data_IF_231600865304
#
_entry.id   IF_231600865304
#
_cell.length_a   1.000
_cell.length_b   1.000
_cell.length_c   1.000
_cell.angle_alpha   90.00
_cell.angle_beta   90.00
_cell.angle_gamma   90.00
#
_symmetry.space_group_name_H-M   'P 1'
#
loop_
_entity.id
_entity.type
_entity.pdbx_description
1 polymer ?
#
# COMPACT_ATOMS: atom_id res chain seq x y z
N UNK A 1 3.61 -11.99 14.63
CA UNK A 1 2.80 -10.94 14.25
C UNK A 1 2.09 -10.97 12.83
N UNK A 2 0.91 -11.09 12.87
CA UNK A 2 0.50 -11.04 11.81
C UNK A 2 0.54 -9.93 10.16
N UNK A 3 0.55 -10.90 9.12
CA UNK A 3 0.98 -9.59 7.92
C UNK A 3 -0.02 -8.80 8.23
N UNK A 4 -1.40 -8.66 8.19
CA UNK A 4 -2.28 -8.26 8.28
C UNK A 4 -2.53 -7.29 9.49
N UNK A 5 -1.81 -7.00 10.36
CA UNK A 5 -1.94 -6.08 11.22
C UNK A 5 -3.27 -5.94 11.89
N UNK A 6 -3.59 -4.59 11.61
CA UNK A 6 -4.69 -3.78 12.04
C UNK A 6 -6.02 -3.69 11.08
N UNK A 7 -5.79 -3.83 10.05
CA UNK A 7 -6.72 -3.83 8.98
C UNK A 7 -7.57 -4.79 9.16
N UNK A 8 -8.97 -4.72 8.37
CA UNK A 8 -9.95 -5.88 8.79
C UNK A 8 -9.38 -6.84 7.45
N UNK A 9 -10.12 -7.68 7.32
CA UNK A 9 -9.89 -8.98 6.27
C UNK A 9 -10.63 -8.58 5.17
N UNK A 10 -11.13 -7.30 5.43
CA UNK A 10 -11.74 -6.42 3.20
C UNK A 10 -10.88 -6.14 3.07
N UNK A 11 -10.30 -4.73 3.94
CA UNK A 11 -9.26 -3.68 4.13
C UNK A 11 -8.00 -4.61 3.32
N UNK A 12 -7.52 -5.02 3.94
CA UNK A 12 -6.17 -6.52 3.75
C UNK A 12 -6.12 -6.97 2.06
N UNK A 13 -7.45 -7.25 2.16
CA UNK A 13 -7.66 -8.39 1.08
C UNK A 13 -7.58 -7.26 -0.03
N UNK A 14 -8.30 -6.14 -0.37
CA UNK A 14 -8.82 -5.23 -1.44
C UNK A 14 -7.20 -4.66 -1.54
N UNK A 15 -6.58 -4.20 0.05
CA UNK A 15 -4.55 -3.55 -0.55
C UNK A 15 -4.17 -4.65 -0.96
N UNK A 16 -4.38 -5.97 -1.04
CA UNK A 16 -3.55 -6.82 -1.44
C UNK A 16 -3.78 -7.08 -3.26
N UNK A 17 -5.56 -6.50 -3.75
CA UNK A 17 -5.62 -7.07 -5.07
C UNK A 17 -4.90 -5.90 -5.45
N UNK A 18 -5.48 -4.45 -5.13
CA UNK A 18 -4.82 -3.34 -5.88
C UNK A 18 -3.51 -2.60 -6.48
N UNK A 19 -2.58 -3.60 -4.65
CA UNK A 19 -1.63 -3.07 -5.45
C UNK A 19 -0.24 -4.24 -5.94
N UNK A 20 -1.40 -5.43 -6.92
CA UNK A 20 -0.79 -6.95 -7.60
C UNK A 20 0.41 -7.42 -6.92
N UNK A 21 0.46 -7.35 -5.64
CA UNK A 21 1.30 -7.98 -4.89
C UNK A 21 0.98 -9.67 -5.43
N UNK A 22 0.08 -10.34 -5.00
CA UNK A 22 -0.03 -11.78 -5.17
C UNK A 22 -1.23 -11.98 -6.48
N UNK A 23 -0.78 -11.30 -7.48
CA UNK A 23 -1.61 -11.86 -8.59
C UNK A 23 -2.00 -13.67 -8.70
N UNK A 24 -1.29 -13.98 -8.49
CA UNK A 24 -1.07 -15.44 -8.61
C UNK A 24 -1.29 -16.81 -7.00
N UNK A 25 -1.42 -15.97 -5.93
CA UNK A 25 -1.09 -16.82 -4.56
C UNK A 25 -2.21 -16.91 -4.01
N UNK A 26 -3.93 -15.63 -4.15
CA UNK A 26 -4.97 -15.77 -3.35
C UNK A 26 -5.54 -17.07 -3.87
N UNK A 27 -6.08 -17.73 -2.87
CA UNK A 27 -7.21 -18.83 -3.99
C UNK A 27 -8.51 -18.17 -3.97
N UNK A 28 -8.80 -17.14 -4.79
CA UNK A 28 -9.73 -16.18 -4.77
C UNK A 28 -9.62 -15.30 -5.94
N UNK A 29 -9.68 -14.88 -7.19
CA UNK A 29 -9.06 -13.93 -8.28
C UNK A 29 -9.52 -12.64 -7.45
N UNK A 30 -9.39 -11.53 -7.77
CA UNK A 30 -9.42 -9.90 -7.24
C UNK A 30 -10.26 -9.68 -7.58
N UNK A 31 -10.98 -10.27 -9.00
CA UNK A 31 -12.00 -9.95 -9.77
C UNK A 31 -13.23 -10.68 -9.27
N UNK A 32 -13.15 -12.11 -8.73
CA UNK A 32 -14.69 -12.58 -7.84
C UNK A 32 -14.29 -11.90 -6.52
N UNK A 33 -13.16 -11.19 -6.10
CA UNK A 33 -13.64 -10.35 -4.45
C UNK A 33 -14.60 -9.23 -5.06
N UNK A 34 -13.82 -8.60 -6.45
CA UNK A 34 -14.60 -6.82 -6.39
C UNK A 34 -15.76 -6.95 -6.76
N UNK A 35 -15.89 -8.34 -7.55
CA UNK A 35 -18.01 -8.73 -8.08
C UNK A 35 -19.13 -9.65 -7.46
N UNK A 36 -18.13 -10.25 -6.11
CA UNK A 36 -18.73 -10.90 -4.90
C UNK A 36 -19.46 -9.62 -4.19
N UNK A 37 -18.05 -8.87 -3.09
CA UNK A 37 -18.68 -7.85 -2.61
C UNK A 37 -19.16 -6.74 -3.51
N UNK A 38 -20.23 -6.58 -2.41
CA UNK A 38 -20.39 -5.15 -3.20
C UNK A 38 -19.82 -3.66 -3.03
N UNK A 39 -18.40 -3.89 -3.47
CA UNK A 39 -17.07 -3.59 -3.06
C UNK A 39 -16.87 -2.07 -2.52
N UNK A 40 -17.67 -1.17 -2.56
CA UNK A 40 -17.43 -0.35 -2.05
C UNK A 40 -18.00 0.12 -0.61
N UNK A 41 -18.99 -0.90 -0.23
CA UNK A 41 -19.68 -0.76 0.92
C UNK A 41 -18.37 -1.68 2.09
N UNK A 42 -17.77 -2.32 1.38
CA UNK A 42 -16.44 -2.98 2.65
C UNK A 42 -15.53 -2.00 2.68
N UNK A 43 -14.86 -1.20 1.53
CA UNK A 43 -13.61 -0.29 1.40
C UNK A 43 -14.32 0.79 2.39
N UNK A 44 -15.41 1.58 2.36
CA UNK A 44 -15.60 2.60 3.31
C UNK A 44 -15.74 2.49 5.00
N UNK A 45 -15.36 1.33 5.29
CA UNK A 45 -14.91 0.68 6.60
C UNK A 45 -13.28 0.98 6.86
N UNK A 46 -12.78 0.74 5.89
CA UNK A 46 -11.44 0.90 6.06
C UNK A 46 -11.14 2.23 6.71
N UNK A 47 -10.07 2.09 7.42
CA UNK A 47 -9.38 3.60 7.90
C UNK A 47 -9.06 4.56 7.23
N UNK A 48 -9.38 6.16 7.72
CA UNK A 48 -8.88 7.09 6.25
C UNK A 48 -7.71 7.17 5.68
N UNK A 49 -6.80 6.45 6.90
CA UNK A 49 -5.17 6.23 5.92
C UNK A 49 -4.78 5.02 6.47
N UNK A 50 -4.68 4.37 5.45
CA UNK A 50 -4.02 2.34 5.13
C UNK A 50 -2.65 2.66 5.13
N UNK A 51 -1.80 1.88 5.98
CA UNK A 51 -0.92 1.66 5.62
C UNK A 51 -0.32 0.43 5.39
N UNK A 52 0.26 0.04 4.41
CA UNK A 52 0.56 -1.26 3.56
C UNK A 52 1.81 -1.00 2.95
N UNK A 53 2.51 -2.57 3.60
CA UNK A 53 2.38 -3.53 4.28
C UNK A 53 2.81 -2.77 5.97
N UNK A 54 1.92 -4.06 6.48
CA UNK A 54 2.15 -3.15 7.80
C UNK A 54 3.20 -3.36 8.31
N UNK A 55 3.97 -4.79 7.72
CA UNK A 55 5.43 -4.57 8.53
C UNK A 55 6.59 -4.29 7.12
N UNK A 56 7.19 -3.23 7.83
CA UNK A 56 7.86 -1.94 7.25
C UNK A 56 8.39 -2.97 5.84
N UNK A 57 9.01 -2.55 4.73
CA UNK A 57 9.59 -2.72 3.71
C UNK A 57 10.87 -2.16 3.46
N UNK A 58 12.24 -3.02 3.11
CA UNK A 58 13.28 -2.63 2.78
C UNK A 58 14.00 -2.09 4.59
N UNK A 59 14.60 -3.46 4.50
CA UNK A 59 15.46 -3.18 6.10
C UNK A 59 14.67 -2.94 7.34
N UNK A 60 13.14 -2.37 7.07
CA UNK A 60 12.28 -2.17 8.22
C UNK A 60 11.82 -1.03 8.21
N UNK A 61 12.05 0.24 7.78
CA UNK A 61 12.20 1.49 7.74
C UNK A 61 11.45 2.43 6.17
N UNK A 62 10.65 1.43 5.61
CA UNK A 62 9.77 2.26 4.81
C UNK A 62 8.08 1.68 4.81
N UNK A 63 7.01 2.20 5.27
CA UNK A 63 5.74 1.84 4.41
C UNK A 63 5.39 3.06 3.66
N UNK A 64 4.03 2.62 2.86
CA UNK A 64 3.58 3.03 1.71
C UNK A 64 1.70 3.35 2.73
N UNK A 65 1.44 4.74 2.60
CA UNK A 65 -0.01 4.81 3.12
C UNK A 65 -1.01 5.35 1.95
N UNK A 66 -2.07 4.87 2.06
CA UNK A 66 -2.81 5.10 1.07
C UNK A 66 -4.60 5.30 1.84
N UNK A 67 -4.74 6.30 1.52
CA UNK A 67 -6.10 6.91 1.30
C UNK A 67 -7.48 6.27 0.68
N UNK A 68 -8.30 5.49 1.36
CA UNK A 68 -9.49 4.89 0.83
C UNK A 68 -10.26 5.27 0.09
N UNK A 69 -10.53 6.57 -0.19
CA UNK A 69 -11.26 7.13 -1.14
C UNK A 69 -10.51 7.48 -2.49
N UNK A 70 -9.51 6.88 -2.42
CA UNK A 70 -8.54 7.28 -3.50
C UNK A 70 -8.60 5.55 -4.17
N UNK A 71 -8.87 4.90 -3.71
CA UNK A 71 -8.98 3.14 -3.94
C UNK A 71 -10.30 3.12 -4.26
N UNK A 72 -11.57 3.51 -3.59
CA UNK A 72 -12.75 3.02 -3.96
C UNK A 72 -13.14 3.23 -5.43
N UNK A 73 -12.33 4.23 -6.35
CA UNK A 73 -12.50 4.77 -7.74
C UNK A 73 -11.83 4.14 -8.60
N UNK A 74 -10.92 3.04 -7.96
CA UNK A 74 -10.02 2.85 -9.14
C UNK A 74 -10.92 1.36 -9.68
N UNK A 75 -9.99 1.22 -11.47
CA UNK A 75 -10.40 -0.12 -11.81
C UNK A 75 -9.33 -0.52 -11.41
N UNK A 76 -10.02 -2.12 -11.21
CA UNK A 76 -8.71 -2.79 -10.01
C UNK A 76 -7.97 -3.42 -11.30
N UNK A 77 -8.01 -3.62 -12.59
CA UNK A 77 -6.72 -3.38 -13.90
C UNK A 77 -6.11 -2.60 -13.69
N UNK A 78 -5.61 -1.61 -12.98
CA UNK A 78 -4.82 -0.53 -12.49
C UNK A 78 -3.98 -0.70 -11.07
N UNK A 79 -2.94 -0.62 -11.03
CA UNK A 79 -2.42 -0.83 -10.01
C UNK A 79 -2.02 0.11 -9.03
N UNK A 80 -2.66 0.11 -7.58
CA UNK A 80 -2.86 1.15 -7.06
C UNK A 80 -1.34 2.00 -6.11
N UNK A 81 -0.81 3.21 -6.86
CA UNK A 81 0.09 3.83 -6.30
C UNK A 81 -0.55 4.46 -4.99
N UNK A 82 0.92 4.66 -3.81
CA UNK A 82 0.46 5.12 -2.42
C UNK A 82 0.34 6.60 -2.65
N UNK A 83 -0.41 6.97 -1.56
CA UNK A 83 -0.52 8.94 -1.48
C UNK A 83 0.58 9.31 -0.89
N UNK A 84 1.27 8.59 -0.16
CA UNK A 84 2.55 8.67 0.80
C UNK A 84 3.91 7.53 0.83
N UNK A 85 4.63 8.07 1.24
CA UNK A 85 5.51 7.27 1.81
C UNK A 85 6.05 7.58 2.93
N UNK A 86 6.13 6.72 3.62
CA UNK A 86 6.47 6.59 5.46
C UNK A 86 7.56 6.27 5.81
N UNK A 87 8.23 6.62 6.46
CA UNK A 87 9.59 6.19 7.21
C UNK A 87 10.12 6.63 8.04
N UNK A 88 10.54 5.61 8.39
CA UNK A 88 12.04 6.12 9.90
C UNK A 88 12.36 7.59 9.66
N UNK A 89 12.38 8.35 10.51
CA UNK A 89 13.35 9.91 10.36
C UNK A 89 14.85 9.59 10.96
N UNK A 90 15.27 8.87 11.91
CA UNK A 90 16.57 8.93 12.72
C UNK A 90 17.02 8.02 11.40
N UNK A 91 17.02 7.52 10.19
CA UNK A 91 17.30 6.67 9.47
C UNK A 91 17.53 7.60 8.34
N UNK A 92 16.28 8.08 7.67
CA UNK A 92 16.35 9.42 6.76
C UNK A 92 15.88 10.41 6.79
N UNK A 93 17.65 11.12 7.64
CA UNK A 93 17.58 12.72 7.87
C UNK A 93 17.64 13.43 6.82
N UNK A 94 17.80 12.73 6.08
CA UNK A 94 18.41 13.63 4.20
C UNK A 94 16.75 14.24 3.80
N UNK A 95 15.73 13.16 3.75
CA UNK A 95 14.14 13.53 3.97
C UNK A 95 13.33 14.38 4.68
N UNK A 96 13.43 15.46 4.26
CA UNK A 96 11.87 16.19 5.27
C UNK A 96 10.77 15.90 4.73
N UNK A 97 9.88 15.71 6.22
CA UNK A 97 8.60 15.26 5.39
C UNK A 97 7.95 16.09 5.27
N UNK A 98 6.63 15.91 4.55
CA UNK A 98 5.51 17.12 3.97
C UNK A 98 4.36 16.58 5.02
N UNK A 99 4.45 15.18 5.61
CA UNK A 99 3.29 14.58 6.46
C UNK A 99 3.42 14.19 7.45
N UNK A 100 2.75 14.03 8.52
CA UNK A 100 3.19 13.47 9.56
C UNK A 100 1.75 12.69 10.05
N UNK A 101 1.68 11.03 10.17
CA UNK A 101 0.87 10.58 10.32
C UNK A 101 0.88 9.49 11.95
N UNK A 102 0.00 10.19 12.86
CA UNK A 102 1.00 9.61 14.02
C UNK A 102 2.58 9.97 14.29
N UNK A 103 2.77 8.87 14.53
CA UNK A 103 3.93 8.95 14.87
C UNK A 103 5.31 8.71 13.73
N UNK A 104 4.27 8.45 12.93
CA UNK A 104 4.94 8.17 11.12
C UNK A 104 5.63 9.42 10.58
N UNK A 105 6.66 9.23 10.38
CA UNK A 105 7.09 10.78 8.83
C UNK A 105 7.04 10.35 7.42
N UNK A 106 5.85 11.03 6.73
CA UNK A 106 5.98 10.90 5.99
C UNK A 106 6.01 11.98 4.78
N UNK A 107 6.13 11.56 3.61
CA UNK A 107 6.46 12.73 2.15
C UNK A 107 5.29 12.48 1.36
N UNK A 108 4.96 13.23 0.74
CA UNK A 108 3.77 12.77 -0.61
C UNK A 108 4.71 11.73 -1.68
N UNK A 109 4.00 10.52 -2.18
CA UNK A 109 4.72 10.36 -3.20
C UNK A 109 5.35 10.62 -4.95
N UNK A 110 4.67 11.30 -4.77
CA UNK A 110 4.95 12.56 -6.13
C UNK A 110 6.16 13.30 -6.14
N UNK A 111 6.31 13.88 -4.73
CA UNK A 111 7.66 14.27 -4.31
C UNK A 111 8.90 13.29 -3.94
N UNK A 112 8.39 11.96 -3.85
CA UNK A 112 9.53 11.55 -3.74
C UNK A 112 10.46 11.11 -5.32
N UNK A 113 10.32 12.09 -6.31
CA UNK A 113 10.87 11.63 -7.57
C UNK A 113 10.62 10.08 -7.93
N UNK A 114 10.10 9.01 -7.62
CA UNK A 114 9.82 7.77 -7.80
C UNK A 114 8.92 8.13 -9.39
N UNK A 115 9.41 7.29 -10.28
CA UNK A 115 8.76 7.15 -11.57
C UNK A 115 7.56 6.38 -11.53
N UNK A 116 6.25 6.97 -11.94
CA UNK A 116 4.93 6.33 -11.66
C UNK A 116 5.09 5.34 -12.65
N UNK A 117 5.90 4.96 -13.60
CA UNK A 117 5.75 4.05 -14.93
C UNK A 117 6.83 3.21 -14.16
N UNK A 118 7.63 3.32 -13.12
CA UNK A 118 7.93 2.42 -12.45
C UNK A 118 7.50 1.32 -11.46
N UNK A 119 6.66 2.50 -10.42
CA UNK A 119 5.67 2.29 -9.78
C UNK A 119 4.95 1.21 -9.51
N UNK A 120 4.48 0.60 -11.02
CA UNK A 120 3.17 -0.31 -11.24
C UNK A 120 3.97 -1.61 -10.74
N UNK A 121 5.32 -1.79 -10.39
CA UNK A 121 5.68 -2.79 -10.12
C UNK A 121 6.46 -2.52 -8.74
N UNK A 122 6.39 -1.46 -7.91
CA UNK A 122 7.04 -1.07 -6.54
C UNK A 122 7.11 -1.91 -5.21
N UNK A 123 6.54 -3.24 -5.28
CA UNK A 123 6.00 -4.50 -4.37
C UNK A 123 7.15 -5.24 -5.64
N UNK A 124 7.50 -5.19 -6.77
CA UNK A 124 7.70 -6.92 -7.54
C UNK A 124 10.19 -6.27 -7.52
N UNK A 125 10.21 -4.95 -7.91
CA UNK A 125 11.10 -4.06 -8.20
C UNK A 125 11.98 -4.38 -6.54
N UNK A 126 11.34 -3.48 -5.00
CA UNK A 126 11.58 -4.06 -3.89
C UNK A 126 11.94 -5.04 -3.49
N UNK A 127 11.08 -6.38 -3.83
CA UNK A 127 11.02 -7.42 -3.54
C UNK A 127 11.99 -8.44 -4.18
N UNK A 128 12.15 -8.38 -5.26
CA UNK A 128 13.77 -8.64 -6.30
C UNK A 128 15.15 -8.13 -5.35
N UNK A 129 15.33 -7.26 -5.24
CA UNK A 129 16.15 -6.56 -4.86
C UNK A 129 16.47 -7.12 -3.61
N UNK A 130 15.75 -8.04 -2.87
CA UNK A 130 15.64 -8.16 -1.72
C UNK A 130 16.16 -10.48 -1.37
N UNK A 131 15.72 -10.69 -2.83
CA UNK A 131 16.05 -11.70 -2.96
C UNK A 131 17.74 -12.09 -2.55
N UNK A 132 18.09 -12.82 -1.63
CA UNK A 132 19.80 -13.60 -1.36
C UNK A 132 20.65 -14.32 -2.90
#
# INVERSE_FOLDING_TARGET
MSAQGNLSQNCWTAMVCLNKIFDHAVRMSCEQYFESSHSNAHLYNCESFTQFPIIPILQGHVRFLYRPKNILNKDFKLALISDYVCYDEQLCKFLKPTFRNGNDTCRHNHEMGLDPNITYHNWKSMIDSIKP
#
